data_IF_454529143630
#
_entry.id   IF_454529143630
#
_cell.length_a   1.000
_cell.length_b   1.000
_cell.length_c   1.000
_cell.angle_alpha   90.00
_cell.angle_beta   90.00
_cell.angle_gamma   90.00
#
_symmetry.space_group_name_H-M   'P 1'
#
loop_
_entity.id
_entity.type
_entity.pdbx_description
1 polymer ?
#
# COMPACT_ATOMS: atom_id res chain seq x y z
N UNK A 1 22.05 46.40 -36.74
CA UNK A 1 22.80 45.87 -36.28
C UNK A 1 22.13 45.32 -34.49
N UNK A 2 21.06 46.32 -34.07
CA UNK A 2 20.35 46.44 -33.16
C UNK A 2 19.41 45.75 -32.82
N UNK A 3 18.68 45.06 -33.55
CA UNK A 3 17.70 43.77 -34.02
C UNK A 3 18.32 42.38 -33.29
N UNK A 4 19.43 42.16 -33.80
CA UNK A 4 19.81 41.06 -33.65
C UNK A 4 20.34 41.03 -32.27
N UNK A 5 20.86 41.49 -31.53
CA UNK A 5 21.22 41.55 -30.41
C UNK A 5 20.53 41.46 -29.44
N UNK A 6 19.18 42.68 -29.24
CA UNK A 6 17.88 42.32 -28.28
C UNK A 6 17.59 40.25 -28.49
N UNK A 7 17.52 39.99 -29.37
CA UNK A 7 16.80 38.32 -29.57
C UNK A 7 18.11 37.74 -28.73
N UNK A 8 19.23 37.63 -29.05
CA UNK A 8 20.23 36.41 -28.37
C UNK A 8 20.29 36.69 -26.62
N UNK A 9 20.07 38.47 -26.28
CA UNK A 9 20.11 38.75 -24.74
C UNK A 9 18.38 38.18 -24.31
N UNK A 10 17.69 38.02 -24.90
CA UNK A 10 16.53 37.22 -24.38
C UNK A 10 16.25 36.28 -24.61
N UNK A 11 17.23 35.13 -25.33
CA UNK A 11 17.09 33.90 -25.32
C UNK A 11 18.03 33.43 -24.42
N UNK A 12 19.38 34.21 -24.39
CA UNK A 12 20.21 33.98 -22.87
C UNK A 12 19.18 33.63 -21.98
N UNK A 13 18.59 35.18 -21.25
CA UNK A 13 17.96 35.33 -20.16
C UNK A 13 17.23 34.01 -20.09
N UNK A 14 16.14 33.73 -20.91
CA UNK A 14 15.15 32.67 -20.78
C UNK A 14 15.61 31.12 -20.48
N UNK A 15 16.77 30.54 -21.22
CA UNK A 15 17.76 29.43 -20.77
C UNK A 15 18.12 29.77 -19.66
N UNK A 16 18.93 30.71 -18.93
CA UNK A 16 19.66 30.71 -17.38
C UNK A 16 18.51 30.77 -16.40
N UNK A 17 16.79 31.36 -16.40
CA UNK A 17 16.17 31.12 -15.50
C UNK A 17 15.47 29.53 -15.39
N UNK A 18 15.42 29.55 -16.69
CA UNK A 18 14.60 27.88 -16.41
C UNK A 18 15.59 26.48 -16.10
N UNK A 19 17.37 26.59 -16.51
CA UNK A 19 18.19 26.39 -15.73
C UNK A 19 18.00 26.39 -14.00
N UNK A 20 18.18 27.54 -13.53
CA UNK A 20 18.20 27.66 -12.61
C UNK A 20 17.08 27.15 -11.88
N UNK A 21 15.76 27.73 -11.89
CA UNK A 21 14.56 26.57 -11.41
C UNK A 21 14.92 25.18 -11.84
N UNK A 22 15.18 24.69 -12.64
CA UNK A 22 15.01 23.32 -12.91
C UNK A 22 16.33 22.24 -11.26
N UNK A 23 17.20 22.83 -11.24
CA UNK A 23 18.37 22.97 -10.49
C UNK A 23 17.58 23.16 -8.94
N UNK A 24 17.16 24.00 -8.39
CA UNK A 24 16.49 24.54 -7.32
C UNK A 24 15.28 23.80 -7.03
N UNK A 25 14.41 23.22 -8.21
CA UNK A 25 13.18 22.29 -8.20
C UNK A 25 13.69 20.58 -7.76
N UNK A 26 14.66 20.29 -8.14
CA UNK A 26 15.58 18.94 -8.09
C UNK A 26 16.31 19.18 -6.31
N UNK A 27 16.44 20.19 -6.45
CA UNK A 27 16.97 20.02 -4.85
C UNK A 27 16.19 19.87 -3.71
N UNK A 28 15.10 20.77 -4.59
CA UNK A 28 13.77 20.73 -2.73
C UNK A 28 13.34 19.51 -3.10
N UNK A 29 13.42 18.51 -4.45
CA UNK A 29 12.24 17.41 -4.55
C UNK A 29 13.36 16.51 -3.51
N UNK A 30 15.07 16.42 -3.69
CA UNK A 30 16.01 15.39 -2.88
C UNK A 30 15.63 15.69 -1.43
N UNK A 31 15.22 17.25 -1.16
CA UNK A 31 15.56 17.66 0.51
C UNK A 31 14.34 16.80 1.12
N UNK A 32 13.31 16.74 0.76
CA UNK A 32 12.10 16.11 0.81
C UNK A 32 11.87 15.33 0.82
N UNK A 33 12.30 14.66 -0.20
CA UNK A 33 12.66 12.71 0.19
C UNK A 33 13.51 12.28 1.21
N UNK A 34 14.46 12.79 1.55
CA UNK A 34 15.73 12.65 3.01
C UNK A 34 14.83 12.89 3.79
N UNK A 35 13.82 14.09 4.06
CA UNK A 35 13.02 14.43 5.23
C UNK A 35 12.20 13.25 5.47
N UNK A 36 11.40 13.03 4.51
CA UNK A 36 10.19 11.34 4.15
C UNK A 36 11.37 10.18 4.84
N UNK A 37 12.58 10.12 4.31
CA UNK A 37 13.18 8.64 4.79
C UNK A 37 13.89 8.68 5.73
N UNK A 38 14.24 9.80 6.57
CA UNK A 38 14.60 10.27 7.69
C UNK A 38 13.27 9.61 8.86
N UNK A 39 11.76 9.96 8.47
CA UNK A 39 10.87 9.85 9.44
C UNK A 39 10.50 8.52 9.74
N UNK A 40 10.97 8.42 8.91
CA UNK A 40 10.35 5.96 8.13
C UNK A 40 11.52 5.43 9.67
N UNK A 41 12.61 5.88 9.70
CA UNK A 41 13.62 5.20 10.71
C UNK A 41 13.20 5.30 12.13
N UNK A 42 12.18 6.08 12.55
CA UNK A 42 11.93 6.04 13.88
C UNK A 42 10.66 5.15 14.84
N UNK A 43 10.26 4.38 14.22
CA UNK A 43 8.79 3.66 14.36
C UNK A 43 9.32 2.22 14.41
N UNK A 44 9.68 1.46 15.50
CA UNK A 44 9.67 0.46 16.45
C UNK A 44 9.00 -0.98 15.29
N UNK A 45 10.09 -1.93 15.78
CA UNK A 45 9.51 -3.19 15.86
C UNK A 45 10.52 -3.82 14.68
N UNK A 46 11.58 -4.35 13.98
CA UNK A 46 12.50 -4.49 13.00
C UNK A 46 12.51 -6.05 13.22
N UNK A 47 12.50 -6.47 13.93
CA UNK A 47 12.99 -7.97 14.40
C UNK A 47 11.68 -8.79 13.77
N UNK A 48 10.15 -8.63 14.08
CA UNK A 48 9.77 -9.70 13.63
C UNK A 48 9.12 -9.69 12.59
N UNK A 49 9.41 -8.49 11.57
CA UNK A 49 8.78 -8.29 10.19
C UNK A 49 9.52 -8.75 9.24
N UNK A 50 10.60 -9.20 9.37
CA UNK A 50 12.01 -9.48 8.43
C UNK A 50 11.71 -10.47 8.03
N UNK A 51 11.43 -11.64 9.05
CA UNK A 51 11.11 -12.97 9.27
C UNK A 51 9.79 -13.71 8.35
N UNK A 52 8.89 -12.92 8.83
CA UNK A 52 7.39 -13.05 7.81
C UNK A 52 7.21 -12.77 6.04
N UNK A 53 7.90 -12.17 5.67
CA UNK A 53 8.24 -11.75 4.73
C UNK A 53 8.94 -12.72 3.40
N UNK A 54 9.89 -13.14 4.16
CA UNK A 54 10.96 -14.37 3.96
C UNK A 54 10.11 -15.69 3.83
N UNK A 55 9.17 -16.17 4.50
CA UNK A 55 8.20 -17.13 4.50
C UNK A 55 7.22 -17.10 3.16
N UNK A 56 6.17 -15.73 3.04
CA UNK A 56 5.56 -15.84 1.71
C UNK A 56 6.27 -15.82 0.64
N UNK A 57 7.53 -15.43 0.48
CA UNK A 57 8.27 -15.16 -0.48
C UNK A 57 8.77 -16.95 -1.44
N UNK A 58 9.06 -17.62 -0.20
CA UNK A 58 9.32 -19.10 -0.49
C UNK A 58 8.12 -19.88 -0.48
N UNK A 59 6.73 -19.57 -0.20
CA UNK A 59 5.40 -20.17 -0.79
C UNK A 59 5.31 -19.79 -1.79
N UNK A 60 6.14 -18.62 -2.88
CA UNK A 60 5.87 -18.50 -4.27
C UNK A 60 6.55 -19.64 -5.11
N UNK A 61 7.22 -20.25 -4.56
CA UNK A 61 8.48 -21.31 -5.13
C UNK A 61 7.40 -22.71 -5.43
N UNK A 62 6.35 -22.74 -4.53
CA UNK A 62 5.48 -23.85 -4.46
C UNK A 62 4.21 -23.89 -4.74
N UNK A 63 3.29 -22.85 -4.49
CA UNK A 63 1.95 -22.55 -5.25
C UNK A 63 1.89 -21.42 -6.12
N UNK A 64 1.09 -21.95 -6.83
CA UNK A 64 0.66 -21.10 -8.21
C UNK A 64 0.09 -20.25 -8.33
N UNK A 65 -1.41 -20.49 -7.67
CA UNK A 65 -2.31 -19.75 -6.81
C UNK A 65 -2.49 -18.73 -5.89
N UNK A 66 -2.64 -17.15 -6.46
CA UNK A 66 -2.34 -16.43 -4.90
C UNK A 66 -3.28 -15.35 -5.30
N UNK A 67 -4.14 -14.86 -4.16
CA UNK A 67 -5.09 -13.98 -4.36
C UNK A 67 -4.50 -12.79 -2.99
N UNK A 68 -5.39 -12.01 -3.41
CA UNK A 68 -5.52 -10.69 -2.51
C UNK A 68 -7.35 -10.72 -1.84
N UNK A 69 -7.70 -10.62 -0.39
CA UNK A 69 -8.75 -10.74 0.27
C UNK A 69 -8.66 -9.51 0.85
N UNK A 70 -9.43 -8.89 0.45
CA UNK A 70 -9.92 -7.39 1.08
C UNK A 70 -11.48 -7.45 2.53
N UNK A 71 -10.83 -7.74 3.41
CA UNK A 71 -12.17 -7.96 4.35
C UNK A 71 -12.49 -6.38 4.81
N UNK A 72 -13.71 -6.09 5.05
CA UNK A 72 -13.98 -4.73 4.85
C UNK A 72 -15.08 -4.62 6.09
N UNK A 73 -15.22 -3.86 7.01
CA UNK A 73 -16.15 -3.54 8.36
C UNK A 73 -17.30 -3.07 7.55
N UNK A 74 -17.85 -4.21 7.91
CA UNK A 74 -19.75 -3.52 7.49
C UNK A 74 -20.50 -3.07 8.39
N UNK A 75 -20.04 -2.88 9.85
CA UNK A 75 -20.77 -2.38 10.69
C UNK A 75 -20.66 -0.97 10.64
N UNK A 76 -19.80 -0.53 10.01
CA UNK A 76 -19.29 1.37 9.99
C UNK A 76 -20.34 1.76 8.70
N UNK A 77 -21.17 1.39 8.46
CA UNK A 77 -21.89 1.39 7.34
C UNK A 77 -21.41 2.19 6.26
N UNK A 78 -20.18 2.50 5.52
CA UNK A 78 -19.15 3.17 4.79
C UNK A 78 -20.07 2.81 3.65
N UNK A 79 -20.81 4.28 2.57
CA UNK A 79 -21.00 4.37 1.21
C UNK A 79 -20.21 3.26 0.54
N UNK A 80 -20.47 3.07 -0.77
CA UNK A 80 -20.11 2.41 -1.88
C UNK A 80 -18.60 3.04 -2.20
N UNK A 81 -18.84 4.32 -2.34
CA UNK A 81 -17.79 4.88 -2.62
C UNK A 81 -16.35 5.14 -1.45
N UNK A 82 -16.63 5.56 -0.43
CA UNK A 82 -15.69 5.41 0.65
C UNK A 82 -14.95 3.49 1.02
N UNK A 83 -16.04 3.12 0.72
CA UNK A 83 -15.39 1.69 0.90
C UNK A 83 -14.63 0.77 -0.13
N UNK A 84 -14.66 1.17 -1.49
CA UNK A 84 -13.59 1.63 -3.19
C UNK A 84 -12.54 1.93 -2.79
N UNK A 85 -12.75 3.14 -2.20
CA UNK A 85 -11.14 3.82 -1.66
C UNK A 85 -10.54 3.36 -0.56
N UNK A 86 -11.26 2.50 0.24
CA UNK A 86 -10.48 1.55 1.35
C UNK A 86 -9.78 0.70 1.28
N UNK A 87 -10.22 -0.17 0.18
CA UNK A 87 -10.02 -1.27 -0.07
C UNK A 87 -8.90 -0.83 -1.19
N UNK A 88 -8.80 0.49 -1.50
CA UNK A 88 -7.58 0.81 -2.98
C UNK A 88 -6.52 1.00 -1.58
N UNK A 89 -6.74 1.39 -0.74
CA UNK A 89 -5.51 1.69 0.38
C UNK A 89 -5.34 0.73 0.96
N UNK A 90 -5.89 -0.07 1.63
CA UNK A 90 -5.92 -1.04 1.78
C UNK A 90 -4.82 -2.05 0.75
N UNK A 91 -5.41 -1.95 -0.27
CA UNK A 91 -4.28 -3.40 -1.31
C UNK A 91 -2.92 -2.43 -1.49
N UNK A 92 -2.55 -0.94 -1.87
CA UNK A 92 -1.64 -0.16 -1.49
C UNK A 92 -0.94 -0.78 -0.71
N UNK A 93 -1.07 -0.23 0.73
CA UNK A 93 -0.68 -0.42 1.76
C UNK A 93 -0.25 -1.81 1.87
N UNK A 94 -0.92 -2.90 1.82
CA UNK A 94 0.14 -4.29 1.43
C UNK A 94 1.01 -4.17 0.61
N UNK A 95 1.17 -3.64 -0.47
CA UNK A 95 2.09 -3.87 -1.97
C UNK A 95 2.63 -3.06 -1.18
N UNK A 96 2.95 -1.79 -0.64
CA UNK A 96 4.21 -1.39 -0.53
C UNK A 96 4.92 -1.94 0.63
N UNK A 97 4.10 -3.15 1.28
CA UNK A 97 4.79 -3.81 2.59
C UNK A 97 5.32 -4.87 2.27
N UNK A 98 4.94 -5.39 0.84
CA UNK A 98 5.36 -6.83 0.28
C UNK A 98 6.69 -6.61 -0.92
N UNK A 99 6.47 -5.48 -1.78
CA UNK A 99 6.72 -5.19 -3.27
C UNK A 99 8.67 -5.38 -2.65
N UNK A 100 9.46 -4.86 -1.85
CA UNK A 100 10.55 -5.19 -1.06
C UNK A 100 11.44 -6.18 -0.36
N UNK A 101 10.26 -7.50 0.07
CA UNK A 101 10.33 -8.32 0.88
C UNK A 101 10.14 -9.20 0.90
N UNK A 102 8.98 -9.93 -0.02
CA UNK A 102 8.59 -10.98 -1.01
C UNK A 102 8.30 -10.86 -2.01
N UNK A 103 9.38 -10.35 -3.16
CA UNK A 103 9.14 -9.81 -4.83
C UNK A 103 8.70 -10.96 -5.27
N UNK A 104 9.29 -12.68 -4.80
CA UNK A 104 8.46 -13.47 -5.80
C UNK A 104 6.67 -13.72 -5.80
N UNK A 105 6.44 -13.41 -4.63
CA UNK A 105 4.88 -13.75 -4.17
C UNK A 105 4.28 -12.47 -4.58
N UNK A 106 4.59 -11.56 -4.97
CA UNK A 106 4.11 -10.41 -5.33
C UNK A 106 3.86 -10.74 -7.18
N UNK A 107 5.07 -11.43 -7.49
CA UNK A 107 4.72 -11.41 -8.86
C UNK A 107 3.81 -12.04 -9.29
N UNK A 108 3.77 -13.66 -8.26
CA UNK A 108 3.36 -14.53 -8.46
C UNK A 108 1.40 -14.14 -8.57
N UNK A 109 1.36 -13.15 -7.59
CA UNK A 109 -0.21 -12.51 -7.34
C UNK A 109 -0.57 -11.53 -8.95
N UNK A 110 0.04 -11.20 -8.97
CA UNK A 110 0.53 -10.10 -10.96
C UNK A 110 0.24 -11.06 -11.59
N UNK A 111 0.69 -12.48 -11.96
CA UNK A 111 0.69 -13.21 -13.06
C UNK A 111 -0.91 -13.86 -12.60
N UNK A 112 -1.22 -14.22 -11.58
CA UNK A 112 -2.72 -14.67 -11.74
C UNK A 112 -4.13 -13.40 -11.71
N UNK A 113 -3.47 -12.25 -12.62
CA UNK A 113 -4.13 -11.55 -13.03
C UNK A 113 -4.39 -10.81 -11.54
N UNK A 114 -3.79 -10.85 -10.23
CA UNK A 114 -4.08 -9.81 -9.42
C UNK A 114 -5.12 -10.23 -9.05
N UNK A 115 -5.87 -10.90 -8.48
CA UNK A 115 -7.64 -11.46 -8.07
C UNK A 115 -7.44 -10.47 -6.47
N UNK A 116 -8.03 -9.68 -6.40
CA UNK A 116 -8.71 -9.13 -5.10
C UNK A 116 -10.34 -9.24 -5.12
N UNK A 117 -10.81 -10.70 -4.04
CA UNK A 117 -11.98 -10.41 -3.65
C UNK A 117 -12.41 -9.93 -2.23
N UNK A 118 -13.85 -9.06 -1.86
CA UNK A 118 -14.08 -8.43 -1.41
C UNK A 118 -15.29 -9.07 -0.18
N UNK A 119 -14.90 -9.52 0.71
CA UNK A 119 -15.58 -9.77 2.31
C UNK A 119 -16.26 -9.03 3.17
N UNK A 120 -16.74 -9.26 4.05
CA UNK A 120 -16.87 -8.22 5.20
C UNK A 120 -16.91 -9.14 6.67
N UNK A 121 -16.55 -8.07 7.19
CA UNK A 121 -17.22 -8.55 8.97
C UNK A 121 -17.71 -7.57 9.67
N UNK A 122 -18.90 -8.22 10.71
CA UNK A 122 -19.62 -7.00 11.37
C UNK A 122 -18.37 -6.55 12.14
N UNK A 123 -17.59 -6.88 12.77
CA UNK A 123 -16.68 -6.03 14.32
C UNK A 123 -15.51 -5.55 14.04
N UNK A 124 -14.80 -5.05 15.11
CA UNK A 124 -13.27 -4.82 14.88
C UNK A 124 -12.00 -5.83 14.76
N UNK A 125 -13.33 -6.52 16.00
CA UNK A 125 -12.20 -7.50 17.13
C UNK A 125 -12.18 -8.70 15.92
N UNK A 126 -13.27 -9.22 15.23
CA UNK A 126 -13.17 -9.87 13.81
C UNK A 126 -12.21 -9.84 13.48
N UNK A 127 -12.27 -8.33 12.52
CA UNK A 127 -10.90 -7.82 11.81
C UNK A 127 -9.82 -8.25 12.36
N UNK A 128 -9.56 -7.58 13.58
CA UNK A 128 -8.50 -8.18 14.68
C UNK A 128 -7.90 -9.74 14.49
N UNK A 129 -9.09 -10.51 14.88
CA UNK A 129 -8.40 -11.58 15.02
C UNK A 129 -8.08 -12.47 13.82
N UNK A 130 -8.61 -12.04 12.45
CA UNK A 130 -8.38 -12.72 11.39
C UNK A 130 -7.08 -12.06 11.28
N UNK A 131 -6.64 -11.17 11.55
CA UNK A 131 -5.43 -10.17 11.08
C UNK A 131 -4.32 -11.23 12.36
N UNK A 132 -4.25 -11.92 13.49
CA UNK A 132 -3.96 -12.70 14.34
C UNK A 132 -4.05 -13.82 13.30
N UNK A 133 -4.50 -14.23 13.38
CA UNK A 133 -4.80 -15.62 12.72
C UNK A 133 -3.67 -15.89 11.48
N UNK A 134 -4.00 -14.79 10.68
CA UNK A 134 -2.72 -14.42 9.10
C UNK A 134 -1.46 -14.10 9.39
N UNK A 135 -1.68 -13.51 10.73
CA UNK A 135 0.28 -13.95 11.32
C UNK A 135 0.36 -14.70 11.84
N UNK A 136 -0.36 -15.79 12.35
CA UNK A 136 0.08 -17.03 12.71
C UNK A 136 0.67 -17.82 11.20
N UNK A 137 0.16 -17.84 10.82
CA UNK A 137 0.44 -18.08 9.16
C UNK A 137 1.05 -18.20 8.53
N UNK A 138 2.33 -16.38 9.01
CA UNK A 138 2.75 -16.02 8.22
C UNK A 138 2.68 -15.40 7.23
N UNK A 139 1.04 -15.20 7.09
CA UNK A 139 0.89 -14.37 5.53
C UNK A 139 0.61 -12.93 5.84
N UNK A 140 1.32 -11.86 4.91
CA UNK A 140 1.15 -10.51 4.87
C UNK A 140 0.23 -10.12 5.07
N UNK A 141 -0.27 -9.13 6.16
CA UNK A 141 -1.35 -8.67 6.34
C UNK A 141 -1.59 -6.51 6.25
N UNK A 142 -2.32 -5.61 5.84
CA UNK A 142 -2.79 -4.58 5.83
C UNK A 142 -3.22 -3.93 6.51
N UNK A 143 -3.76 -3.45 7.98
CA UNK A 143 -5.01 -2.94 7.81
C UNK A 143 -5.07 -1.04 7.65
N UNK A 144 -6.16 -0.79 7.40
CA UNK A 144 -6.10 0.54 6.78
C UNK A 144 -7.08 1.33 8.18
N UNK A 145 -6.95 2.33 7.85
CA UNK A 145 -7.54 3.07 9.64
C UNK A 145 -7.46 4.32 8.82
N UNK A 146 -9.19 5.03 9.20
CA UNK A 146 -9.51 6.08 8.41
C UNK A 146 -9.22 7.24 9.33
N UNK A 147 -8.53 8.10 8.58
CA UNK A 147 -8.14 9.58 9.24
C UNK A 147 -8.91 10.30 10.00
N UNK A 148 -10.20 10.42 9.79
CA UNK A 148 -11.82 10.73 10.03
C UNK A 148 -11.93 11.99 9.44
N UNK A 149 -11.76 12.28 8.31
CA UNK A 149 -12.18 13.27 7.66
C UNK A 149 -13.22 12.92 6.76
N UNK A 150 -14.37 11.92 7.56
CA UNK A 150 -15.67 11.57 7.20
C UNK A 150 -16.83 11.07 8.51
N UNK A 151 -17.58 10.79 7.86
CA UNK A 151 -18.42 10.34 9.27
C UNK A 151 -18.63 9.06 10.37
N UNK A 152 -17.33 8.73 10.15
CA UNK A 152 -17.07 7.65 10.98
C UNK A 152 -16.41 7.99 12.59
N UNK A 153 -15.81 7.57 13.18
CA UNK A 153 -15.35 7.88 14.65
C UNK A 153 -13.71 7.72 13.86
N UNK A 154 -13.28 8.80 14.13
CA UNK A 154 -11.59 9.26 14.08
C UNK A 154 -10.91 7.86 14.10
N UNK A 155 -10.29 7.34 13.32
CA UNK A 155 -9.04 6.59 13.88
C UNK A 155 -9.74 4.86 14.07
N UNK A 156 -10.80 4.95 13.37
CA UNK A 156 -11.90 3.55 12.57
C UNK A 156 -10.56 2.79 12.02
N UNK A 157 -10.01 1.23 12.04
CA UNK A 157 -9.30 0.41 11.43
C UNK A 157 -10.56 0.20 10.39
N UNK A 158 -10.46 0.39 8.87
CA UNK A 158 -12.20 -0.02 7.89
C UNK A 158 -11.78 -1.25 7.34
N UNK A 159 -10.33 -1.48 6.12
CA UNK A 159 -10.17 -2.36 5.52
C UNK A 159 -9.70 -3.38 5.88
N UNK A 160 -9.28 -4.97 5.88
CA UNK A 160 -8.00 -5.13 6.00
C UNK A 160 -7.65 -6.12 4.97
N UNK A 161 -6.49 -5.78 4.06
CA UNK A 161 -6.24 -6.94 3.14
C UNK A 161 -4.97 -8.11 3.65
N UNK A 162 -5.41 -8.88 2.88
CA UNK A 162 -4.52 -10.18 3.18
C UNK A 162 -3.99 -10.91 1.50
N UNK A 163 -2.63 -11.23 1.54
CA UNK A 163 -2.53 -11.78 0.55
C UNK A 163 -1.23 -13.11 0.41
N UNK A 164 -1.92 -13.91 -0.32
CA UNK A 164 -0.82 -14.91 -0.40
C UNK A 164 -1.28 -16.26 -1.32
N UNK A 165 -1.13 -17.73 -0.81
CA UNK A 165 -1.88 -18.62 -1.48
C UNK A 165 -3.06 -18.67 -1.48
N UNK A 166 -3.89 -19.30 -2.39
CA UNK A 166 -5.13 -19.35 -2.36
C UNK A 166 -5.78 -20.07 -0.89
N UNK A 167 -4.86 -21.37 -0.66
CA UNK A 167 -5.22 -22.19 0.21
C UNK A 167 -5.39 -22.01 1.47
N UNK A 168 -4.08 -20.93 1.91
CA UNK A 168 -3.37 -20.06 3.36
C UNK A 168 -4.52 -18.75 3.31
N UNK A 169 -4.77 -18.39 2.55
CA UNK A 169 -6.24 -16.83 2.36
C UNK A 169 -7.11 -17.57 2.99
N UNK A 170 -7.50 -19.11 2.42
CA UNK A 170 -8.88 -19.11 2.72
C UNK A 170 -9.01 -19.89 3.90
N UNK A 171 -7.79 -20.82 4.33
CA UNK A 171 -7.97 -20.96 5.80
C UNK A 171 -8.45 -19.90 7.17
N UNK A 172 -7.83 -18.85 6.63
CA UNK A 172 -8.52 -17.39 7.35
C UNK A 172 -10.00 -17.43 6.84
N UNK A 173 -9.96 -16.95 5.42
CA UNK A 173 -11.35 -16.12 5.30
C UNK A 173 -12.68 -16.85 4.80
N UNK A 174 -12.23 -18.08 4.57
CA UNK A 174 -13.29 -19.26 3.73
C UNK A 174 -14.94 -18.75 4.15
N UNK A 175 -14.99 -18.37 5.64
CA UNK A 175 -16.08 -18.42 6.36
C UNK A 175 -17.22 -16.89 6.12
N UNK A 176 -16.08 -16.11 5.39
CA UNK A 176 -16.35 -14.86 5.56
C UNK A 176 -17.74 -14.59 4.14
N UNK A 177 -18.89 -13.73 4.34
CA UNK A 177 -19.65 -13.55 3.51
C UNK A 177 -18.98 -12.36 2.34
N UNK A 178 -19.26 -12.50 1.06
CA UNK A 178 -19.00 -11.69 0.18
C UNK A 178 -19.40 -10.16 0.55
N UNK A 179 -18.97 -8.79 0.10
CA UNK A 179 -19.52 -7.74 0.26
C UNK A 179 -20.55 -7.43 0.12
#
# INVERSE_FOLDING_TARGET
MHRNMLTITVVAVGASCMAIGYFLGKRQVLLARRLSDSKETRKGSSVSVQGKNAEIERLADVHEDFKMVLVVRNDLKMGKGKIAAQCSHATLGLYKKIVNRAPKALVRWEMCGQVKVVTKTETEEELLFLQSRSKALKIPTHITIDAGRTQIAANSRTVMAILGPVQLVDEVTRGLKLL
#
